data_IF_162824594348
#
_entry.id   IF_162824594348
#
_cell.length_a   1.000
_cell.length_b   1.000
_cell.length_c   1.000
_cell.angle_alpha   90.00
_cell.angle_beta   90.00
_cell.angle_gamma   90.00
#
_symmetry.space_group_name_H-M   'P 1'
#
loop_
_entity.id
_entity.type
_entity.pdbx_description
1 polymer ?
#
# COMPACT_ATOMS: atom_id res chain seq x y z
N UNK A 1 -15.09 -0.84 14.35
CA UNK A 1 -15.12 -1.89 13.97
C UNK A 1 -13.77 -1.97 15.24
N UNK A 2 -13.83 -3.61 15.68
CA UNK A 2 -12.30 -3.57 16.62
C UNK A 2 -11.59 -4.38 15.75
N UNK A 3 -10.64 -3.65 15.10
CA UNK A 3 -9.32 -4.47 14.77
C UNK A 3 -8.19 -4.66 15.83
N UNK A 4 -7.37 -5.99 14.70
CA UNK A 4 -6.28 -6.33 15.83
C UNK A 4 -4.95 -5.36 15.42
N UNK A 5 -4.22 -4.64 16.27
CA UNK A 5 -3.33 -4.12 16.27
C UNK A 5 -2.49 -3.91 14.43
N UNK A 6 -2.22 -5.12 14.22
CA UNK A 6 -1.23 -5.43 12.84
C UNK A 6 -2.53 -4.86 11.83
N UNK A 7 -3.74 -4.80 12.15
CA UNK A 7 -4.39 -4.87 10.68
C UNK A 7 -4.86 -3.47 10.90
N UNK A 8 -4.81 -3.07 11.88
CA UNK A 8 -5.25 -1.14 12.27
C UNK A 8 -4.36 -0.39 10.93
N UNK A 9 -3.12 -0.62 11.81
CA UNK A 9 -1.37 -0.31 10.81
C UNK A 9 -1.40 -0.35 9.55
N UNK A 10 -2.00 -2.05 9.05
CA UNK A 10 -2.02 -1.97 7.61
C UNK A 10 -3.37 -1.35 6.80
N UNK A 11 -4.22 -1.34 7.37
CA UNK A 11 -5.35 -0.33 6.95
C UNK A 11 -4.81 0.62 6.75
N UNK A 12 -4.47 1.44 8.21
CA UNK A 12 -3.89 2.98 8.36
C UNK A 12 -2.81 3.50 6.94
N UNK A 13 -1.84 2.25 7.07
CA UNK A 13 -0.38 2.45 6.03
C UNK A 13 -1.67 2.24 4.74
N UNK A 14 -2.53 1.56 4.16
CA UNK A 14 -2.60 1.15 3.11
C UNK A 14 -3.73 2.86 2.69
N UNK A 15 -4.38 3.19 3.51
CA UNK A 15 -5.52 4.46 2.87
C UNK A 15 -4.04 5.80 2.74
N UNK A 16 -3.26 5.83 3.65
CA UNK A 16 -2.45 6.49 3.50
C UNK A 16 -1.58 7.23 2.15
N UNK A 17 -1.39 5.71 1.73
CA UNK A 17 -0.60 5.91 0.84
C UNK A 17 -1.65 5.76 -0.76
N UNK A 18 -2.69 5.35 -0.50
CA UNK A 18 -3.70 5.74 -1.67
C UNK A 18 -3.99 6.91 -1.85
N UNK A 19 -3.67 7.86 -0.24
CA UNK A 19 -4.41 9.51 -0.19
C UNK A 19 -3.06 10.02 -0.73
N UNK A 20 -1.27 9.83 -1.00
CA UNK A 20 -0.71 10.19 -0.92
C UNK A 20 -0.45 10.96 -2.30
N UNK A 21 -1.80 10.14 -3.47
CA UNK A 21 -1.59 10.03 -4.66
C UNK A 21 -2.11 11.77 -4.97
N UNK A 22 -1.79 12.80 -5.94
CA UNK A 22 -2.20 13.84 -6.09
C UNK A 22 -3.65 13.74 -6.87
N UNK A 23 -4.02 12.57 -7.12
CA UNK A 23 -5.41 12.40 -8.07
C UNK A 23 -6.63 12.52 -6.63
N UNK A 24 -6.30 12.46 -5.57
CA UNK A 24 -7.17 12.31 -4.56
C UNK A 24 -6.85 13.56 -3.62
N UNK A 25 -5.87 14.08 -3.69
CA UNK A 25 -5.40 15.55 -3.01
C UNK A 25 -5.55 16.60 -4.10
N UNK A 26 -4.63 17.66 -3.68
CA UNK A 26 -4.22 18.97 -4.28
C UNK A 26 -2.59 18.65 -4.94
N UNK A 27 -1.55 17.81 -4.15
CA UNK A 27 -0.52 17.63 -3.88
C UNK A 27 0.53 15.85 -3.86
N UNK A 28 1.88 16.04 -4.77
CA UNK A 28 1.85 14.68 -4.48
C UNK A 28 2.66 14.86 -3.02
N UNK A 29 2.57 13.60 -2.14
CA UNK A 29 2.93 13.28 -0.95
C UNK A 29 3.84 12.37 -0.84
N UNK A 30 4.29 11.33 -1.68
CA UNK A 30 5.18 10.32 -2.47
C UNK A 30 5.92 10.65 -3.26
N UNK A 31 6.66 12.12 -3.71
CA UNK A 31 7.34 11.93 -4.76
C UNK A 31 8.76 11.77 -4.65
N UNK A 32 9.37 11.01 -3.78
CA UNK A 32 10.89 10.82 -3.67
C UNK A 32 11.17 9.29 -3.00
N UNK A 33 12.22 8.58 -3.12
CA UNK A 33 12.84 8.21 -1.96
C UNK A 33 12.90 8.29 -0.64
N UNK A 34 12.85 9.48 -0.61
CA UNK A 34 12.91 10.18 1.05
C UNK A 34 11.80 9.68 1.94
N UNK A 35 10.76 10.16 1.10
CA UNK A 35 9.35 10.29 1.72
C UNK A 35 9.16 8.87 1.34
N UNK A 36 9.39 7.63 0.61
CA UNK A 36 8.76 6.55 0.91
C UNK A 36 9.64 5.79 2.12
N UNK A 37 10.67 6.43 2.51
CA UNK A 37 11.36 6.16 3.51
C UNK A 37 10.76 6.64 4.65
N UNK A 38 10.24 7.88 4.72
CA UNK A 38 9.77 8.32 5.70
C UNK A 38 8.22 7.41 5.79
N UNK A 39 7.32 7.20 5.04
CA UNK A 39 6.02 6.31 5.11
C UNK A 39 5.99 4.64 5.66
N UNK A 40 7.51 4.52 5.16
CA UNK A 40 7.55 2.74 5.66
C UNK A 40 8.16 2.74 6.70
N UNK A 41 8.65 3.96 7.65
CA UNK A 41 9.34 4.32 8.87
C UNK A 41 8.13 4.25 9.94
N UNK A 42 7.67 5.36 9.42
CA UNK A 42 6.39 5.63 10.30
C UNK A 42 5.07 4.18 10.41
N UNK A 43 5.10 3.58 9.46
CA UNK A 43 4.59 2.23 9.37
C UNK A 43 4.53 1.01 10.24
N UNK A 44 5.90 1.02 10.61
CA UNK A 44 6.95 -0.03 11.51
C UNK A 44 6.89 -0.92 10.30
N UNK A 45 6.69 -0.85 9.34
CA UNK A 45 7.23 -1.95 7.92
C UNK A 45 8.88 -2.87 8.37
N UNK A 46 8.55 -3.83 8.31
CA UNK A 46 9.89 -4.60 9.03
C UNK A 46 10.48 -5.52 7.29
N UNK A 47 11.59 -5.60 8.11
CA UNK A 47 12.66 -5.94 7.01
C UNK A 47 12.56 -5.77 5.55
N UNK A 48 12.41 -4.36 5.65
CA UNK A 48 12.93 -3.26 4.70
C UNK A 48 14.11 -3.22 4.83
N UNK A 49 14.99 -3.67 3.40
CA UNK A 49 16.31 -3.28 2.66
C UNK A 49 16.40 -1.80 1.86
N UNK A 50 17.88 -1.14 1.68
CA UNK A 50 18.08 -0.03 1.33
C UNK A 50 16.68 0.20 0.10
N UNK A 51 15.93 1.40 0.07
CA UNK A 51 15.17 1.93 -1.16
C UNK A 51 15.78 2.59 -1.90
N UNK A 52 15.13 2.06 -3.22
CA UNK A 52 16.04 2.79 -4.23
C UNK A 52 14.43 3.59 -5.23
N UNK A 53 14.89 4.43 -6.26
CA UNK A 53 13.77 4.75 -7.42
C UNK A 53 12.53 4.13 -8.05
N UNK A 54 13.25 2.67 -8.60
CA UNK A 54 12.16 0.89 -8.38
C UNK A 54 11.65 0.90 -7.39
N UNK A 55 11.59 0.54 -6.15
CA UNK A 55 10.92 0.48 -5.19
C UNK A 55 9.72 1.81 -4.95
N UNK A 56 10.89 2.93 -5.19
CA UNK A 56 9.47 3.77 -5.22
C UNK A 56 8.26 3.70 -6.50
N UNK A 57 9.08 3.53 -7.96
CA UNK A 57 7.92 3.36 -9.00
C UNK A 57 7.18 1.81 -8.72
N UNK A 58 7.64 0.74 -8.16
CA UNK A 58 6.68 -0.47 -7.75
C UNK A 58 5.69 0.34 -6.88
N UNK A 59 5.88 1.16 -6.03
CA UNK A 59 5.06 1.74 -5.11
C UNK A 59 3.86 1.98 -5.53
N UNK A 60 4.19 3.34 -6.48
CA UNK A 60 3.17 4.24 -7.00
C UNK A 60 2.56 3.10 -7.99
N UNK A 61 3.21 2.13 -8.89
CA UNK A 61 2.77 1.35 -9.57
C UNK A 61 1.07 0.42 -8.64
N UNK A 62 1.49 -0.15 -6.91
CA UNK A 62 0.87 -0.37 -6.64
C UNK A 62 -0.35 0.36 -5.82
N UNK A 63 -0.21 1.52 -5.49
CA UNK A 63 -1.07 2.56 -4.92
C UNK A 63 -1.75 2.86 -6.41
N UNK A 64 -1.75 3.38 -7.54
CA UNK A 64 -2.61 2.93 -8.73
C UNK A 64 -4.08 1.76 -8.74
N UNK A 65 -3.58 0.31 -8.31
CA UNK A 65 -3.94 -0.50 -8.31
C UNK A 65 -4.86 -1.22 -7.15
N UNK A 66 -4.48 -0.21 -6.07
CA UNK A 66 -5.18 -0.23 -4.73
C UNK A 66 -6.21 0.95 -4.88
N UNK A 67 -5.92 1.77 -5.60
CA UNK A 67 -7.05 2.38 -5.70
C UNK A 67 -7.98 2.10 -6.45
N UNK A 68 -7.87 1.71 -7.37
CA UNK A 68 -8.46 1.03 -8.06
C UNK A 68 -9.50 0.05 -7.79
N UNK A 69 -9.56 -0.55 -6.24
CA UNK A 69 -10.16 -1.64 -5.47
C UNK A 69 -11.30 -0.96 -5.23
N UNK A 70 -11.37 0.42 -4.92
CA UNK A 70 -12.10 1.23 -4.05
C UNK A 70 -13.29 1.68 -5.08
N UNK A 71 -13.03 1.65 -6.82
CA UNK A 71 -13.41 2.19 -7.95
C UNK A 71 -14.41 0.85 -8.47
N UNK A 72 -14.41 -0.45 -7.38
CA UNK A 72 -14.22 -1.37 -8.16
C UNK A 72 -16.15 -1.21 -8.06
N UNK A 73 -17.08 -1.43 -8.97
CA UNK A 73 -18.49 -1.68 -9.11
C UNK A 73 -19.55 -3.19 -8.17
N UNK A 74 -18.53 -4.26 -7.75
CA UNK A 74 -19.25 -5.26 -7.37
C UNK A 74 -17.94 -5.99 -6.54
N UNK A 75 -18.76 -6.77 -5.52
CA UNK A 75 -17.71 -7.53 -4.84
C UNK A 75 -16.63 -8.53 -5.43
N UNK A 76 -17.54 -9.13 -6.75
CA UNK A 76 -16.65 -10.05 -7.02
C UNK A 76 -15.58 -9.27 -7.85
N UNK A 77 -15.83 -8.11 -8.29
CA UNK A 77 -14.42 -7.47 -9.06
C UNK A 77 -13.48 -6.96 -8.06
N UNK A 78 -14.31 -6.78 -7.15
CA UNK A 78 -13.24 -5.99 -5.74
C UNK A 78 -12.42 -7.41 -5.45
N UNK A 79 -12.76 -8.10 -5.32
CA UNK A 79 -12.08 -9.67 -4.36
C UNK A 79 -11.43 -9.99 -5.71
N UNK A 80 -11.71 -10.13 -7.10
CA UNK A 80 -10.66 -10.57 -8.06
C UNK A 80 -9.63 -9.58 -7.94
N UNK A 81 -9.67 -8.32 -8.61
CA UNK A 81 -8.49 -7.21 -7.88
C UNK A 81 -7.52 -7.86 -6.68
N UNK A 82 -7.80 -7.65 -5.56
CA UNK A 82 -7.26 -7.98 -4.12
C UNK A 82 -6.77 -9.51 -4.31
N UNK A 83 -7.18 -10.34 -5.08
CA UNK A 83 -6.30 -12.06 -5.48
C UNK A 83 -5.08 -11.46 -6.29
N UNK A 84 -5.60 -10.76 -7.79
CA UNK A 84 -4.69 -10.55 -8.10
C UNK A 84 -3.22 -10.10 -7.18
N UNK A 85 -3.76 -9.19 -6.60
CA UNK A 85 -2.04 -8.36 -5.75
C UNK A 85 -1.53 -8.79 -4.96
N UNK A 86 -2.66 -10.08 -4.32
CA UNK A 86 -2.43 -10.92 -3.09
C UNK A 86 -1.44 -12.38 -4.01
N UNK A 87 -1.65 -12.82 -4.82
CA UNK A 87 -1.01 -13.61 -5.80
C UNK A 87 0.54 -13.26 -6.60
N UNK A 88 1.00 -12.37 -6.38
CA UNK A 88 2.22 -11.61 -6.95
C UNK A 88 3.31 -11.88 -6.14
N UNK A 89 2.59 -11.39 -4.56
CA UNK A 89 3.36 -11.49 -3.44
C UNK A 89 3.51 -12.82 -2.86
N UNK A 90 4.88 -13.17 -2.08
CA UNK A 90 4.82 -14.31 -1.11
C UNK A 90 3.95 -13.43 0.21
N UNK A 91 3.07 -13.89 0.68
CA UNK A 91 2.07 -13.84 1.19
C UNK A 91 1.67 -14.57 2.87
N UNK A 92 2.88 -15.20 3.17
CA UNK A 92 3.20 -16.92 3.60
C UNK A 92 3.16 -16.32 5.33
N UNK A 93 2.57 -16.17 6.27
CA UNK A 93 2.28 -15.75 7.45
C UNK A 93 3.00 -16.59 7.80
N UNK A 94 3.95 -15.76 8.74
CA UNK A 94 5.06 -16.52 9.57
C UNK A 94 4.74 -16.35 10.96
N UNK A 95 5.25 -16.77 12.04
CA UNK A 95 5.34 -16.94 13.61
C UNK A 95 6.72 -16.16 13.98
N UNK A 96 6.76 -14.98 14.13
CA UNK A 96 8.13 -14.32 14.33
C UNK A 96 8.19 -14.06 15.89
#
# INVERSE_FOLDING_TARGET
MIFSHDTENSLECLVELINSSPELGSDEQLPDVVALRALVSRHRVSEVGPLDDRDLAAVHALRERLYAIFLSSSEHELAARINAIITEAPVQPRLT
#
